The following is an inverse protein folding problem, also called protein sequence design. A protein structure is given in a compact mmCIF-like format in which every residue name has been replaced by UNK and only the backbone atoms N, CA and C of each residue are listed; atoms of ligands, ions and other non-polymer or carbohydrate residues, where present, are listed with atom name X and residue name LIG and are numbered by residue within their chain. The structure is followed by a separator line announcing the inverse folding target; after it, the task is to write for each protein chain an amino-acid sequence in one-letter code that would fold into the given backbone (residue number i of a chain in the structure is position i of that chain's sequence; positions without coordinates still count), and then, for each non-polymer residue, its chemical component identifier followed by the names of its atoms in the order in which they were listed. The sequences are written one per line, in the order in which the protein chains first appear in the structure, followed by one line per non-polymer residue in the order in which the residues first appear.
data_IF_997914022858
#
_entry.id   IF_997914022858
#
_cell.length_a   1.000
_cell.length_b   1.000
_cell.length_c   1.000
_cell.angle_alpha   90.00
_cell.angle_beta   90.00
_cell.angle_gamma   90.00
#
_symmetry.space_group_name_H-M   'P 1'
#
loop_
_entity.id
_entity.type
_entity.pdbx_description
1 polymer ?
#
# COMPACT_ATOMS: atom_id res chain seq x y z
N UNK A 1 0.60 41.34 -28.69
CA UNK A 1 -0.39 40.92 -29.31
C UNK A 1 -0.28 39.15 -28.32
N UNK A 2 -0.65 38.61 -27.75
CA UNK A 2 -1.19 37.97 -26.51
C UNK A 2 -1.28 36.54 -27.57
N UNK A 3 -1.01 35.28 -27.49
CA UNK A 3 -1.42 34.01 -28.06
C UNK A 3 -1.05 33.24 -26.41
N UNK A 4 -2.46 32.26 -27.15
CA UNK A 4 -2.80 31.68 -25.53
C UNK A 4 -2.28 29.86 -24.93
N UNK A 5 -2.06 29.61 -23.97
CA UNK A 5 -1.54 28.66 -23.46
C UNK A 5 -2.78 27.07 -23.70
N UNK A 6 -2.11 26.46 -24.33
CA UNK A 6 -3.25 25.12 -24.33
C UNK A 6 -3.55 24.65 -23.23
N UNK A 7 -4.77 24.21 -23.20
CA UNK A 7 -5.63 23.53 -22.42
C UNK A 7 -5.13 22.03 -22.41
N UNK A 8 -4.58 20.90 -22.07
CA UNK A 8 -4.43 19.51 -21.78
C UNK A 8 -6.04 18.94 -20.82
N UNK A 9 -7.15 18.94 -21.86
CA UNK A 9 -8.08 17.82 -21.12
C UNK A 9 -7.81 16.83 -20.51
N UNK A 10 -7.90 16.38 -18.72
CA UNK A 10 -7.60 15.18 -18.47
C UNK A 10 -9.02 14.76 -18.17
N UNK A 11 -9.01 13.83 -19.15
CA UNK A 11 -10.22 12.71 -18.58
C UNK A 11 -10.17 11.99 -17.48
N UNK A 12 -11.22 12.46 -16.76
CA UNK A 12 -11.48 11.46 -16.12
C UNK A 12 -12.44 10.39 -16.15
N UNK A 13 -11.87 9.01 -15.39
CA UNK A 13 -12.44 7.84 -15.45
C UNK A 13 -13.74 7.86 -14.72
N UNK A 14 -14.55 7.77 -15.45
CA UNK A 14 -16.21 7.24 -15.17
C UNK A 14 -16.09 5.84 -14.40
N UNK A 15 -16.82 5.86 -13.10
CA UNK A 15 -17.13 4.52 -12.30
C UNK A 15 -18.46 4.13 -13.19
N UNK A 16 -18.64 2.91 -13.44
CA UNK A 16 -19.87 2.61 -13.89
C UNK A 16 -20.30 1.62 -12.93
N UNK A 17 -21.85 1.80 -12.59
CA UNK A 17 -22.87 1.20 -11.80
C UNK A 17 -23.43 -0.32 -11.91
N UNK A 18 -22.32 -0.89 -11.67
CA UNK A 18 -22.68 -2.75 -11.85
C UNK A 18 -24.57 -2.49 -11.44
N UNK A 19 -25.23 -2.95 -12.43
CA UNK A 19 -26.80 -2.92 -12.93
C UNK A 19 -26.95 -4.42 -12.04
N UNK A 20 -27.68 -4.93 -11.18
CA UNK A 20 -28.99 -5.45 -11.35
C UNK A 20 -28.75 -6.84 -11.25
N UNK A 21 -28.65 -7.71 -10.21
CA UNK A 21 -29.65 -9.03 -10.58
C UNK A 21 -30.49 -9.46 -9.48
N UNK A 22 -31.90 -8.98 -9.53
CA UNK A 22 -33.02 -9.38 -8.85
C UNK A 22 -33.05 -10.70 -9.56
N UNK A 23 -33.57 -11.76 -7.99
CA UNK A 23 -33.88 -13.46 -8.68
C UNK A 23 -35.10 -13.14 -7.52
N UNK A 24 -36.33 -12.98 -7.85
CA UNK A 24 -37.20 -14.10 -8.83
C UNK A 24 -37.58 -15.03 -7.49
N UNK A 25 -38.61 -14.63 -6.93
CA UNK A 25 -39.66 -15.52 -6.50
C UNK A 25 -40.09 -16.31 -7.47
N UNK A 26 -39.95 -17.72 -7.15
CA UNK A 26 -41.16 -18.67 -8.22
C UNK A 26 -41.93 -19.52 -7.33
N UNK A 27 -43.24 -18.59 -7.27
CA UNK A 27 -44.52 -19.72 -6.65
C UNK A 27 -44.63 -20.96 -7.76
N UNK A 28 -44.71 -22.14 -7.68
CA UNK A 28 -45.46 -23.02 -8.22
C UNK A 28 -46.58 -23.59 -7.35
N UNK A 29 -47.56 -23.70 -7.61
CA UNK A 29 -48.45 -24.35 -7.13
C UNK A 29 -49.22 -24.97 -8.59
N UNK A 30 -48.95 -26.57 -8.45
CA UNK A 30 -49.99 -27.37 -9.14
C UNK A 30 -50.92 -28.18 -8.61
N UNK A 31 -52.10 -28.24 -9.32
CA UNK A 31 -53.47 -28.85 -9.00
C UNK A 31 -53.54 -29.89 -9.87
N UNK A 32 -54.59 -31.18 -9.16
CA UNK A 32 -54.83 -31.91 -9.72
C UNK A 32 -54.50 -33.29 -10.58
N UNK A 33 -54.98 -34.39 -10.09
CA UNK A 33 -55.62 -35.58 -11.09
C UNK A 33 -56.42 -36.38 -10.36
N UNK A 34 -57.82 -36.45 -10.44
CA UNK A 34 -58.32 -37.22 -9.73
C UNK A 34 -57.81 -38.82 -10.07
N UNK A 35 -58.15 -39.84 -9.37
CA UNK A 35 -58.73 -41.47 -9.16
C UNK A 35 -59.92 -41.76 -8.68
N UNK A 36 -60.98 -41.94 -9.72
CA UNK A 36 -62.31 -42.05 -9.02
C UNK A 36 -62.26 -43.97 -8.64
N UNK A 37 -62.99 -44.08 -7.11
CA UNK A 37 -63.41 -45.14 -7.02
C UNK A 37 -63.89 -45.89 -8.45
N UNK A 38 -63.64 -47.38 -7.84
CA UNK A 38 -64.68 -48.68 -7.94
C UNK A 38 -64.56 -50.05 -6.82
N UNK A 39 -65.37 -50.19 -5.88
CA UNK A 39 -65.25 -51.17 -4.70
C UNK A 39 -66.25 -52.12 -4.73
N UNK A 40 -65.41 -53.15 -4.08
CA UNK A 40 -66.00 -54.55 -3.68
C UNK A 40 -65.80 -55.95 -4.27
N UNK A 41 -65.88 -56.86 -3.46
CA UNK A 41 -65.95 -58.12 -3.81
C UNK A 41 -65.59 -59.35 -4.31
N UNK A 42 -64.84 -60.17 -3.54
CA UNK A 42 -63.86 -61.22 -3.45
C UNK A 42 -63.50 -62.17 -2.27
N UNK A 43 -64.84 -62.62 -1.65
CA UNK A 43 -64.43 -63.72 -0.42
C UNK A 43 -63.41 -64.80 -0.27
N UNK A 44 -62.56 -64.84 0.13
CA UNK A 44 -62.39 -66.41 0.93
C UNK A 44 -62.15 -66.22 2.16
N UNK A 45 -62.37 -67.42 3.02
CA UNK A 45 -62.64 -67.90 4.15
C UNK A 45 -60.81 -68.31 4.27
N UNK A 46 -60.24 -67.92 5.14
CA UNK A 46 -59.07 -68.34 6.15
C UNK A 46 -58.83 -68.03 7.29
N UNK A 47 -59.35 -68.43 8.37
CA UNK A 47 -58.94 -68.32 9.48
C UNK A 47 -57.50 -69.17 9.40
N UNK A 48 -56.20 -68.21 9.48
CA UNK A 48 -55.02 -68.88 9.87
C UNK A 48 -55.07 -68.07 11.62
N UNK A 49 -54.76 -69.08 12.58
CA UNK A 49 -54.22 -68.78 13.71
C UNK A 49 -53.90 -67.96 13.67
N UNK A 50 -53.81 -67.01 15.23
CA UNK A 50 -52.59 -66.36 15.75
C UNK A 50 -51.43 -67.50 15.74
N UNK A 51 -50.36 -67.47 14.98
CA UNK A 51 -48.92 -68.07 14.85
C UNK A 51 -48.65 -66.82 15.51
N UNK A 52 -48.07 -66.75 17.13
CA UNK A 52 -47.13 -66.13 17.64
C UNK A 52 -45.65 -67.23 17.06
N UNK A 53 -45.17 -66.05 15.89
CA UNK A 53 -43.98 -66.72 15.60
C UNK A 53 -43.40 -65.59 16.89
N UNK A 54 -42.79 -66.73 17.56
CA UNK A 54 -41.64 -66.24 18.40
C UNK A 54 -40.19 -65.81 17.41
N UNK A 55 -40.81 -64.46 17.25
CA UNK A 55 -39.35 -63.88 16.31
C UNK A 55 -38.63 -63.92 17.23
N UNK A 56 -37.68 -65.17 17.09
CA UNK A 56 -36.45 -65.41 17.84
C UNK A 56 -35.37 -64.10 17.21
N UNK A 57 -35.66 -63.05 18.00
CA UNK A 57 -34.57 -61.93 17.64
C UNK A 57 -32.76 -62.42 17.49
N UNK A 58 -32.19 -62.56 16.54
CA UNK A 58 -30.72 -63.17 16.88
C UNK A 58 -30.46 -61.72 17.68
N UNK A 59 -30.03 -61.90 18.93
CA UNK A 59 -29.37 -60.91 19.52
C UNK A 59 -27.69 -61.06 19.02
N UNK A 60 -27.56 -59.41 18.45
CA UNK A 60 -26.00 -59.04 18.05
C UNK A 60 -25.35 -58.63 19.20
N UNK A 61 -24.34 -58.95 19.12
CA UNK A 61 -23.11 -57.35 20.03
C UNK A 61 -22.57 -56.71 20.17
N UNK A 62 -22.98 -55.40 20.60
CA UNK A 62 -22.63 -54.01 20.02
C UNK A 62 -21.49 -53.88 19.96
N UNK A 63 -20.65 -53.54 18.99
CA UNK A 63 -19.06 -53.79 18.38
C UNK A 63 -18.49 -52.17 19.62
N UNK A 64 -17.29 -52.09 19.90
CA UNK A 64 -16.64 -50.77 20.34
C UNK A 64 -16.65 -49.58 18.66
N UNK A 65 -17.03 -49.07 19.09
CA UNK A 65 -16.81 -47.74 17.74
C UNK A 65 -16.95 -46.43 18.28
N UNK A 66 -15.97 -46.40 19.62
CA UNK A 66 -16.00 -45.05 19.96
C UNK A 66 -13.90 -44.99 19.75
N UNK A 67 -14.05 -43.41 18.73
CA UNK A 67 -13.16 -43.23 18.39
C UNK A 67 -12.71 -43.23 16.57
N UNK A 68 -13.52 -44.02 16.19
CA UNK A 68 -14.33 -44.40 14.64
C UNK A 68 -14.98 -43.35 13.85
N UNK A 69 -14.81 -43.21 12.54
CA UNK A 69 -15.11 -42.34 11.71
C UNK A 69 -16.92 -42.59 11.75
N UNK A 70 -17.74 -41.80 11.73
CA UNK A 70 -18.94 -42.52 11.67
C UNK A 70 -19.37 -43.61 10.12
N UNK A 71 -18.54 -43.42 9.23
CA UNK A 71 -19.36 -44.24 8.15
C UNK A 71 -18.43 -45.52 8.45
N UNK A 72 -16.81 -45.70 8.87
CA UNK A 72 -16.35 -46.82 9.29
C UNK A 72 -17.54 -47.24 10.63
N UNK A 73 -18.08 -46.59 11.31
CA UNK A 73 -18.33 -46.64 12.84
C UNK A 73 -19.94 -47.78 11.78
N UNK A 74 -20.40 -47.25 11.33
CA UNK A 74 -21.68 -48.00 10.25
C UNK A 74 -21.29 -49.02 9.73
N UNK A 75 -20.64 -49.41 9.28
CA UNK A 75 -19.40 -50.37 8.57
C UNK A 75 -19.35 -51.98 9.46
N UNK A 76 -18.97 -51.32 10.76
CA UNK A 76 -18.89 -51.83 11.79
C UNK A 76 -19.73 -52.94 12.33
N UNK A 77 -20.50 -52.06 12.48
CA UNK A 77 -21.94 -52.19 13.18
C UNK A 77 -23.09 -53.71 11.52
N UNK A 78 -22.60 -53.30 10.39
CA UNK A 78 -23.11 -53.88 9.14
C UNK A 78 -22.55 -55.25 9.23
N UNK A 79 -20.99 -55.30 9.72
CA UNK A 79 -20.28 -56.37 9.80
C UNK A 79 -20.47 -56.66 11.05
N UNK A 80 -21.20 -56.51 12.17
CA UNK A 80 -21.80 -57.09 13.17
C UNK A 80 -22.78 -58.11 13.11
N UNK A 81 -23.61 -57.76 12.12
CA UNK A 81 -25.02 -58.27 11.78
C UNK A 81 -26.45 -57.50 11.90
N UNK A 82 -26.11 -55.77 12.78
CA UNK A 82 -27.05 -55.00 12.43
C UNK A 82 -27.30 -54.59 11.03
N UNK A 83 -28.83 -54.55 10.90
CA UNK A 83 -29.73 -54.53 9.52
C UNK A 83 -30.21 -53.03 9.95
N UNK A 84 -29.86 -52.28 10.85
CA UNK A 84 -30.92 -50.46 10.97
C UNK A 84 -29.56 -49.72 10.43
N UNK A 85 -29.47 -48.68 9.74
CA UNK A 85 -28.44 -47.92 9.61
C UNK A 85 -28.38 -47.22 10.91
N UNK A 86 -27.50 -46.52 11.41
CA UNK A 86 -26.99 -45.82 13.28
C UNK A 86 -27.26 -44.23 13.13
N UNK A 87 -28.42 -43.90 13.92
CA UNK A 87 -28.71 -42.65 14.09
C UNK A 87 -27.39 -42.07 14.63
N UNK A 88 -26.91 -40.89 13.95
CA UNK A 88 -26.06 -40.07 14.45
C UNK A 88 -26.59 -38.38 14.79
N UNK A 89 -25.88 -38.50 16.39
CA UNK A 89 -26.69 -36.75 16.92
C UNK A 89 -25.17 -36.10 17.08
N UNK A 90 -24.55 -35.26 16.86
CA UNK A 90 -23.91 -34.14 17.18
C UNK A 90 -23.92 -33.73 18.72
N UNK A 91 -22.61 -34.09 19.35
CA UNK A 91 -22.69 -34.00 20.69
C UNK A 91 -23.33 -32.80 21.72
N UNK A 92 -23.05 -31.56 20.28
CA UNK A 92 -23.07 -30.39 21.01
C UNK A 92 -25.09 -30.12 20.54
N UNK A 93 -25.49 -30.87 19.45
CA UNK A 93 -26.47 -30.62 18.93
C UNK A 93 -26.93 -29.25 18.27
N UNK A 94 -26.00 -28.57 17.89
CA UNK A 94 -25.47 -27.49 16.59
C UNK A 94 -25.01 -27.75 15.35
N UNK A 95 -24.77 -28.79 15.07
CA UNK A 95 -24.70 -29.31 13.34
C UNK A 95 -25.68 -30.45 13.33
N UNK A 96 -25.77 -30.56 11.78
CA UNK A 96 -26.69 -31.87 11.25
C UNK A 96 -25.54 -32.91 10.69
N UNK A 97 -25.49 -33.86 11.01
CA UNK A 97 -24.52 -34.89 10.77
C UNK A 97 -25.42 -35.35 9.17
N UNK A 98 -24.61 -34.56 8.25
CA UNK A 98 -24.77 -34.39 6.67
C UNK A 98 -24.16 -35.95 6.14
N UNK A 99 -22.47 -35.94 6.46
CA UNK A 99 -21.36 -36.82 6.14
C UNK A 99 -20.44 -37.38 7.09
N UNK A 100 -21.00 -38.73 7.60
CA UNK A 100 -20.83 -39.30 8.62
C UNK A 100 -19.20 -39.19 9.06
N UNK A 101 -18.13 -39.76 7.45
CA UNK A 101 -17.16 -39.31 7.97
C UNK A 101 -16.09 -38.46 8.34
N UNK A 102 -16.78 -37.43 8.27
CA UNK A 102 -16.30 -36.11 8.52
C UNK A 102 -15.95 -35.63 10.40
N UNK A 103 -17.14 -37.31 10.54
CA UNK A 103 -17.40 -37.02 12.27
C UNK A 103 -16.98 -38.23 12.90
N UNK A 104 -16.45 -37.74 14.08
CA UNK A 104 -15.65 -39.11 15.27
C UNK A 104 -16.70 -39.32 16.01
N UNK A 105 -16.80 -40.60 16.60
CA UNK A 105 -17.65 -41.22 17.44
C UNK A 105 -17.22 -41.09 18.69
N UNK A 106 -17.58 -40.20 19.45
CA UNK A 106 -17.26 -39.84 21.42
C UNK A 106 -18.21 -40.80 22.19
N UNK A 107 -19.55 -41.14 21.29
CA UNK A 107 -20.26 -42.56 22.30
C UNK A 107 -21.02 -43.26 21.54
N UNK A 108 -21.83 -44.40 22.35
CA UNK A 108 -22.77 -45.06 21.68
C UNK A 108 -23.49 -45.54 22.28
N UNK A 109 -24.86 -45.25 22.14
CA UNK A 109 -25.91 -46.20 23.06
C UNK A 109 -27.04 -47.12 22.16
N UNK A 110 -27.12 -48.37 22.74
CA UNK A 110 -26.43 -49.58 23.18
C UNK A 110 -25.03 -49.24 23.65
N UNK A 111 -24.87 -49.44 24.65
CA UNK A 111 -23.09 -49.70 25.45
C UNK A 111 -22.08 -50.65 24.42
N UNK A 112 -21.09 -50.73 24.46
CA UNK A 112 -20.03 -51.69 23.40
C UNK A 112 -20.48 -53.01 24.47
N UNK A 113 -20.27 -54.04 23.45
CA UNK A 113 -20.54 -55.82 24.60
C UNK A 113 -22.01 -56.12 25.22
N UNK A 114 -22.89 -55.24 24.86
CA UNK A 114 -24.41 -55.09 24.66
C UNK A 114 -24.82 -55.91 24.17
N UNK A 115 -25.34 -57.43 24.37
CA UNK A 115 -26.75 -57.99 23.39
C UNK A 115 -27.64 -57.30 23.11
N UNK A 116 -27.73 -56.91 21.93
CA UNK A 116 -29.55 -55.94 21.43
C UNK A 116 -29.93 -56.97 20.29
N UNK A 117 -31.59 -56.53 19.56
CA UNK A 117 -31.92 -57.50 18.58
C UNK A 117 -30.94 -56.77 17.24
N UNK A 118 -31.18 -57.24 16.00
CA UNK A 118 -30.46 -57.20 15.16
C UNK A 118 -31.20 -55.56 14.39
N UNK A 119 -32.16 -55.42 14.68
CA UNK A 119 -33.06 -54.55 13.92
C UNK A 119 -33.02 -53.30 14.78
N UNK A 120 -31.91 -53.08 15.63
CA UNK A 120 -32.39 -52.42 17.03
C UNK A 120 -31.10 -51.20 16.47
N UNK A 121 -31.66 -49.69 16.21
CA UNK A 121 -31.07 -48.45 15.81
C UNK A 121 -30.15 -48.59 16.68
N UNK A 122 -28.98 -48.27 16.55
CA UNK A 122 -27.63 -47.68 17.33
C UNK A 122 -27.60 -46.23 17.47
N UNK A 123 -27.43 -45.42 18.19
CA UNK A 123 -27.49 -43.89 18.60
C UNK A 123 -25.98 -43.49 18.12
N UNK A 124 -25.61 -43.13 17.73
CA UNK A 124 -23.71 -42.94 17.91
C UNK A 124 -23.74 -41.06 18.27
N UNK A 125 -23.55 -41.00 19.10
CA UNK A 125 -23.06 -39.31 19.00
C UNK A 125 -21.38 -39.06 18.56
N UNK A 126 -21.63 -38.08 18.23
CA UNK A 126 -20.25 -37.89 17.14
C UNK A 126 -19.87 -36.49 17.40
N UNK A 127 -18.62 -36.06 17.30
CA UNK A 127 -18.05 -34.63 17.37
C UNK A 127 -17.51 -34.34 16.00
N UNK A 128 -17.12 -32.86 15.66
CA UNK A 128 -16.63 -32.76 14.28
C UNK A 128 -15.30 -32.03 14.87
N UNK A 129 -14.81 -32.36 15.70
CA UNK A 129 -13.17 -31.74 16.18
C UNK A 129 -12.22 -31.01 15.22
N UNK A 130 -12.09 -32.12 14.31
CA UNK A 130 -10.98 -32.19 12.95
C UNK A 130 -11.38 -30.99 12.34
N UNK A 131 -12.63 -31.01 11.90
CA UNK A 131 -13.01 -29.52 10.81
C UNK A 131 -13.12 -28.41 12.02
N UNK A 132 -13.54 -28.36 13.14
CA UNK A 132 -13.47 -27.23 13.80
C UNK A 132 -11.57 -26.73 14.13
N UNK A 133 -11.45 -27.81 14.62
CA UNK A 133 -10.31 -27.49 14.14
C UNK A 133 -9.04 -27.02 13.23
N UNK A 134 -9.18 -27.19 11.94
CA UNK A 134 -8.65 -26.91 10.64
C UNK A 134 -9.46 -25.73 10.93
N UNK A 135 -11.18 -25.00 10.79
CA UNK A 135 -11.41 -23.83 10.97
C UNK A 135 -10.80 -22.77 11.42
N UNK A 136 -10.12 -23.26 12.77
CA UNK A 136 -9.57 -22.04 13.98
C UNK A 136 -8.13 -22.05 13.32
N UNK A 137 -7.63 -23.20 13.20
CA UNK A 137 -6.32 -22.89 12.36
C UNK A 137 -5.98 -22.10 10.91
N UNK A 138 -7.13 -22.09 10.28
CA UNK A 138 -7.21 -21.27 8.87
C UNK A 138 -7.41 -19.98 9.35
N UNK A 139 -8.71 -19.62 10.62
CA UNK A 139 -8.52 -18.64 11.04
C UNK A 139 -7.15 -17.44 11.47
N UNK A 140 -6.50 -18.21 12.36
CA UNK A 140 -5.44 -18.09 12.79
C UNK A 140 -4.30 -17.41 12.13
N UNK A 141 -4.33 -18.78 10.78
CA UNK A 141 -3.79 -18.53 9.91
C UNK A 141 -3.57 -17.10 8.89
N UNK A 142 -4.95 -17.01 8.72
CA UNK A 142 -5.49 -15.39 7.71
C UNK A 142 -5.32 -14.23 8.82
N UNK A 143 -5.50 -14.51 10.19
CA UNK A 143 -5.15 -13.02 11.17
C UNK A 143 -3.64 -13.08 10.80
N UNK A 144 -2.80 -14.00 11.08
CA UNK A 144 -1.26 -13.81 10.92
C UNK A 144 -1.27 -13.51 9.97
N UNK A 145 -1.22 -14.03 8.63
CA UNK A 145 -1.23 -13.25 7.45
C UNK A 145 -1.26 -11.85 7.62
N UNK A 146 -2.71 -11.23 7.65
CA UNK A 146 -3.21 -9.91 7.58
C UNK A 146 -2.89 -9.22 8.61
N UNK A 147 -2.03 -9.06 10.18
CA UNK A 147 -0.60 -9.26 10.50
C UNK A 147 0.14 -8.59 9.77
N UNK A 148 1.03 -9.35 9.41
CA UNK A 148 1.95 -9.11 8.81
C UNK A 148 2.30 -8.42 7.34
N UNK A 149 0.90 -8.50 6.82
CA UNK A 149 0.71 -7.29 5.63
C UNK A 149 0.69 -6.18 6.07
N UNK A 150 0.39 -5.72 7.19
CA UNK A 150 0.02 -4.52 8.23
C UNK A 150 0.97 -4.23 8.37
N UNK A 151 2.05 -5.11 9.43
CA UNK A 151 3.38 -4.50 10.07
C UNK A 151 4.41 -4.24 8.10
N UNK A 152 4.35 -5.18 7.46
CA UNK A 152 5.11 -4.70 6.29
C UNK A 152 5.04 -3.05 5.22
N UNK A 153 3.12 -2.96 5.64
CA UNK A 153 2.50 -1.73 5.01
C UNK A 153 3.21 -0.44 6.20
N UNK A 154 3.50 -0.48 7.37
CA UNK A 154 3.72 0.27 8.60
C UNK A 154 5.19 0.65 8.35
N UNK A 155 5.86 -0.64 8.22
CA UNK A 155 7.68 -0.39 7.81
C UNK A 155 7.92 0.44 6.49
N UNK A 156 6.83 0.14 5.46
CA UNK A 156 6.87 0.72 3.63
C UNK A 156 6.80 1.81 4.40
N UNK A 157 5.70 2.50 5.25
CA UNK A 157 5.08 4.21 5.37
C UNK A 157 6.08 4.72 6.27
N UNK A 158 6.84 4.43 7.11
CA UNK A 158 7.98 4.55 7.76
C UNK A 158 9.56 4.73 7.24
N UNK A 159 9.62 3.99 6.46
CA UNK A 159 11.03 3.87 5.33
C UNK A 159 10.62 5.40 3.95
N UNK A 160 9.04 5.42 3.88
CA UNK A 160 8.66 6.34 2.72
C UNK A 160 8.85 7.69 3.40
N UNK A 161 8.69 7.80 4.38
CA UNK A 161 8.20 9.32 5.55
C UNK A 161 9.74 9.73 6.21
N UNK A 162 10.89 8.54 6.24
CA UNK A 162 11.85 8.75 6.44
C UNK A 162 13.30 9.43 5.26
N UNK A 163 12.75 8.53 4.23
CA UNK A 163 13.12 9.07 2.53
C UNK A 163 12.56 10.50 2.56
N UNK A 164 11.37 10.88 2.66
CA UNK A 164 11.09 12.46 2.09
C UNK A 164 11.97 13.10 3.34
N UNK A 165 12.12 12.91 4.65
CA UNK A 165 12.54 13.66 5.68
C UNK A 165 14.16 14.15 5.74
N UNK A 166 14.50 12.82 4.75
CA UNK A 166 15.85 13.38 4.71
C UNK A 166 16.19 14.14 3.45
N UNK A 167 14.95 13.86 2.23
CA UNK A 167 15.40 15.04 1.41
C UNK A 167 15.23 16.37 1.62
N UNK A 168 13.80 16.82 2.35
CA UNK A 168 13.91 17.92 2.95
C UNK A 168 15.00 18.61 3.67
N UNK A 169 15.80 17.82 4.36
CA UNK A 169 17.00 17.91 5.39
C UNK A 169 18.41 18.37 3.91
N UNK A 170 18.59 17.27 3.17
CA UNK A 170 19.40 17.83 1.72
C UNK A 170 18.90 19.29 1.05
N UNK A 171 17.90 19.73 1.03
CA UNK A 171 16.80 20.93 0.16
C UNK A 171 17.84 21.87 1.40
N UNK A 172 17.03 21.99 2.60
CA UNK A 172 17.21 22.83 3.31
C UNK A 172 18.65 23.41 3.33
N UNK A 173 19.99 22.10 3.37
CA UNK A 173 21.00 22.36 3.17
C UNK A 173 21.91 23.00 1.67
N UNK A 174 20.73 22.33 0.70
CA UNK A 174 21.40 23.27 -0.41
C UNK A 174 21.11 24.81 -0.25
N UNK A 175 19.64 25.21 0.20
CA UNK A 175 19.12 26.32 0.33
C UNK A 175 20.14 27.00 1.38
N UNK A 176 20.64 26.82 2.44
CA UNK A 176 21.68 27.53 3.12
C UNK A 176 22.93 27.43 2.43
N UNK A 177 23.49 27.01 1.54
CA UNK A 177 24.77 26.82 0.82
C UNK A 177 24.65 28.42 -0.22
N UNK A 178 23.52 28.02 -0.91
CA UNK A 178 23.04 28.69 -1.98
C UNK A 178 23.13 30.17 -1.21
N UNK A 179 22.00 30.51 -0.06
CA UNK A 179 22.22 32.01 0.50
C UNK A 179 23.71 32.28 0.58
N UNK A 180 24.27 31.63 1.74
CA UNK A 180 25.57 31.45 1.58
C UNK A 180 26.40 32.36 0.47
N UNK A 181 26.59 31.77 -0.70
CA UNK A 181 27.61 31.95 -1.78
C UNK A 181 26.76 33.17 -1.93
N UNK A 182 25.44 33.69 -1.98
CA UNK A 182 24.85 34.97 -2.06
C UNK A 182 25.46 36.04 -1.56
N UNK A 183 25.60 35.26 -0.20
CA UNK A 183 26.01 36.70 0.65
C UNK A 183 27.28 36.75 0.50
N UNK A 184 27.85 36.21 0.45
CA UNK A 184 29.55 35.96 -0.31
C UNK A 184 30.05 37.34 -1.34
N UNK A 185 28.99 36.69 -2.37
CA UNK A 185 29.12 37.48 -3.57
C UNK A 185 29.05 38.68 -3.66
N UNK A 186 27.70 39.38 -2.48
CA UNK A 186 27.49 40.77 -2.25
C UNK A 186 28.71 41.34 -1.43
N UNK A 187 29.14 40.23 -0.82
CA UNK A 187 30.19 41.24 0.41
C UNK A 187 31.52 41.53 -0.76
N UNK A 188 31.81 40.58 -1.95
CA UNK A 188 32.52 40.41 -2.77
C UNK A 188 32.29 42.04 -3.81
N UNK A 189 30.89 42.04 -4.20
CA UNK A 189 30.91 43.47 -4.95
C UNK A 189 31.01 44.42 -4.02
N UNK A 190 30.90 44.76 -2.93
CA UNK A 190 30.88 45.66 -1.77
C UNK A 190 32.32 45.82 -1.87
N UNK A 191 33.29 44.99 -1.63
CA UNK A 191 34.26 45.00 -1.21
C UNK A 191 35.74 46.13 -2.73
N UNK A 192 35.04 45.37 -4.00
CA UNK A 192 35.31 45.64 -5.03
C UNK A 192 35.11 47.35 -5.06
N UNK A 193 33.54 48.02 -4.92
CA UNK A 193 33.04 49.00 -4.88
C UNK A 193 33.82 49.76 -3.64
N UNK A 194 34.40 49.57 -2.64
CA UNK A 194 34.82 50.23 -1.90
C UNK A 194 36.83 50.18 -1.95
N UNK A 195 37.24 49.12 -2.56
CA UNK A 195 38.71 49.43 -3.38
C UNK A 195 38.89 50.78 -4.58
N UNK A 196 37.44 50.45 -5.62
CA UNK A 196 37.80 51.40 -6.40
C UNK A 196 37.31 52.61 -6.06
N UNK A 197 36.79 53.01 -5.02
CA UNK A 197 36.70 54.63 -4.08
C UNK A 197 37.94 54.96 -3.92
N UNK A 198 38.79 53.79 -3.31
CA UNK A 198 40.14 54.42 -2.44
C UNK A 198 41.22 54.23 -3.35
N UNK A 199 40.85 54.15 -5.05
CA UNK A 199 41.90 54.33 -5.90
C UNK A 199 41.86 55.88 -6.30
N UNK A 200 43.60 56.31 -6.17
CA UNK A 200 43.71 57.96 -5.88
C UNK A 200 42.76 58.23 -7.67
N UNK A 201 42.56 59.64 -7.53
CA UNK A 201 42.19 60.22 -8.91
C UNK A 201 43.20 59.95 -9.76
N UNK A 202 42.95 59.42 -11.41
CA UNK A 202 44.13 59.76 -12.36
C UNK A 202 44.74 61.16 -11.94
N UNK A 203 45.79 61.00 -11.95
CA UNK A 203 46.36 62.34 -12.45
C UNK A 203 46.20 63.03 -13.43
N UNK A 204 45.23 63.96 -13.56
CA UNK A 204 44.82 64.75 -14.57
C UNK A 204 46.04 65.26 -15.66
N UNK A 205 45.81 65.04 -16.72
CA UNK A 205 47.25 65.60 -18.08
C UNK A 205 47.10 67.07 -17.68
N UNK A 206 48.20 66.86 -17.15
CA UNK A 206 48.71 68.16 -17.08
C UNK A 206 49.09 68.76 -18.60
N UNK A 207 48.16 69.76 -18.99
CA UNK A 207 47.72 70.15 -20.19
C UNK A 207 49.11 71.11 -20.82
N UNK A 208 50.20 70.51 -21.13
CA UNK A 208 51.21 71.11 -21.56
C UNK A 208 50.27 72.13 -22.98
N UNK A 209 49.71 73.08 -22.29
CA UNK A 209 49.38 74.11 -23.79
C UNK A 209 50.36 73.98 -24.27
N UNK A 210 50.80 74.09 -25.37
CA UNK A 210 51.85 74.80 -26.56
C UNK A 210 52.05 75.47 -27.09
N UNK A 211 52.61 76.57 -25.44
CA UNK A 211 52.56 78.23 -25.87
C UNK A 211 53.85 78.45 -26.56
N UNK A 212 54.32 78.82 -27.44
CA UNK A 212 55.30 79.34 -28.42
C UNK A 212 55.32 80.87 -27.94
N UNK A 213 56.58 81.41 -27.78
CA UNK A 213 57.14 82.34 -28.71
C UNK A 213 57.91 82.55 -29.07
N UNK A 214 58.33 83.44 -29.91
CA UNK A 214 59.35 83.57 -31.64
C UNK A 214 59.92 84.04 -30.57
N UNK A 215 60.50 84.95 -29.74
CA UNK A 215 61.48 85.45 -29.02
C UNK A 215 61.01 85.68 -27.68
N UNK A 216 62.04 86.13 -26.83
CA UNK A 216 62.16 86.70 -25.64
C UNK A 216 61.58 88.22 -25.24
N UNK A 217 61.35 88.74 -26.26
CA UNK A 217 60.63 90.21 -26.23
C UNK A 217 59.10 89.93 -25.64
N UNK A 218 58.66 88.55 -26.91
CA UNK A 218 57.36 88.38 -27.08
C UNK A 218 56.84 87.79 -25.96
N UNK A 219 57.95 86.94 -25.04
CA UNK A 219 58.19 86.19 -23.28
C UNK A 219 57.50 87.19 -22.74
N UNK A 220 58.26 88.49 -22.94
CA UNK A 220 58.51 89.36 -21.76
C UNK A 220 56.90 89.74 -21.92
N UNK A 221 56.95 90.35 -23.07
CA UNK A 221 55.45 91.36 -23.22
C UNK A 221 54.54 90.64 -22.73
N UNK A 222 54.56 89.19 -23.13
CA UNK A 222 52.76 88.21 -22.31
C UNK A 222 53.52 87.87 -20.90
N UNK A 223 54.60 88.55 -20.19
CA UNK A 223 54.62 88.76 -18.96
C UNK A 223 54.90 86.92 -18.54
N UNK A 224 55.09 85.90 -19.73
CA UNK A 224 55.59 84.48 -19.21
C UNK A 224 57.32 84.38 -18.91
N UNK A 225 58.07 85.45 -18.80
CA UNK A 225 59.58 85.24 -18.68
C UNK A 225 59.29 85.92 -17.33
N UNK A 226 60.64 85.09 -16.72
CA UNK A 226 61.50 83.84 -16.98
C UNK A 226 60.84 82.62 -17.50
N UNK A 227 61.02 82.23 -18.29
CA UNK A 227 60.37 80.35 -18.70
C UNK A 227 61.31 79.40 -17.94
N UNK A 228 60.84 78.32 -17.62
CA UNK A 228 61.55 77.17 -16.37
C UNK A 228 61.52 76.03 -17.69
N UNK A 229 62.73 75.31 -17.79
CA UNK A 229 62.25 74.47 -18.21
C UNK A 229 61.21 72.91 -17.88
N UNK A 230 60.38 72.54 -18.62
CA UNK A 230 59.52 72.23 -18.48
C UNK A 230 57.86 72.57 -18.36
N UNK A 231 58.09 74.13 -18.30
CA UNK A 231 57.20 74.68 -18.51
C UNK A 231 56.55 75.36 -19.93
N UNK A 232 55.57 75.73 -20.24
CA UNK A 232 54.56 75.46 -21.15
C UNK A 232 55.09 76.70 -22.17
N UNK A 233 55.91 76.98 -23.52
CA UNK A 233 56.91 78.13 -23.29
C UNK A 233 58.57 77.73 -23.63
N UNK A 234 59.16 77.13 -22.88
CA UNK A 234 60.11 76.80 -22.66
C UNK A 234 60.63 76.09 -24.26
N UNK A 235 61.88 76.83 -24.59
CA UNK A 235 62.72 76.02 -26.00
C UNK A 235 64.40 76.82 -25.68
N UNK A 236 64.72 75.61 -25.80
CA UNK A 236 66.33 76.02 -26.47
C UNK A 236 66.86 77.30 -26.69
N UNK A 237 66.10 77.14 -27.79
CA UNK A 237 66.62 79.00 -28.51
C UNK A 237 66.16 79.70 -27.64
N UNK A 238 65.45 79.79 -26.87
CA UNK A 238 64.92 81.65 -26.41
C UNK A 238 66.00 81.61 -24.77
N UNK A 239 66.90 80.09 -24.59
CA UNK A 239 67.78 79.99 -23.23
C UNK A 239 69.34 79.82 -24.05
N UNK A 240 69.77 80.98 -23.97
CA UNK A 240 70.72 81.36 -24.64
C UNK A 240 72.38 80.80 -24.26
N UNK A 241 72.11 80.18 -22.57
CA UNK A 241 73.40 79.62 -22.00
C UNK A 241 73.32 78.58 -21.59
N UNK A 242 72.12 77.98 -22.02
CA UNK A 242 70.95 76.47 -22.02
C UNK A 242 70.91 75.94 -20.12
N UNK A 243 70.99 77.07 -19.19
CA UNK A 243 70.92 76.57 -17.64
C UNK A 243 69.71 76.28 -17.29
N UNK A 244 68.84 76.09 -18.79
CA UNK A 244 67.13 75.89 -18.18
C UNK A 244 66.38 76.91 -18.02
N UNK A 245 66.65 77.96 -17.69
CA UNK A 245 66.12 79.45 -17.52
C UNK A 245 65.82 80.13 -18.91
N UNK A 246 64.96 79.99 -19.69
CA UNK A 246 64.75 80.98 -20.94
C UNK A 246 64.27 82.11 -20.57
N UNK A 247 64.70 83.26 -21.25
CA UNK A 247 64.61 84.70 -21.07
C UNK A 247 64.65 85.89 -19.89
N UNK A 248 66.25 85.25 -19.42
CA UNK A 248 66.61 86.18 -18.41
C UNK A 248 66.51 87.53 -18.63
#
# INVERSE_FOLDING_TARGET
MPAAPGRLSSVYPTPSPLHRRRQSAFLIAILALCVVCIPLTGCDESSAESMTVETVTATVTVPDLVGMDGEQAAEALEQAGFTERPAFTDIDAEETVIIPANWSVRSQDPEAGTAVPADQVVTLTVNHDAADAAASASASASAAAAKAEAEASASAAASASAAAAAERAAQEEAARQQAAQEEAARQAEQQTQENEQSLPAPWAPQQETNVYYQNCTEAREAGAAPIYAGEPGYRGALDRDNDGIACE
#
